data_IF_106172537005
#
_entry.id   IF_106172537005
#
_cell.length_a   1.000
_cell.length_b   1.000
_cell.length_c   1.000
_cell.angle_alpha   90.00
_cell.angle_beta   90.00
_cell.angle_gamma   90.00
#
_symmetry.space_group_name_H-M   'P 1'
#
loop_
_entity.id
_entity.type
_entity.pdbx_description
1 polymer ?
#
# COMPACT_ATOMS: atom_id res chain seq x y z
N UNK A 1 16.73 -14.83 24.15
CA UNK A 1 15.18 -15.26 24.16
C UNK A 1 14.44 -14.37 24.14
N UNK A 2 14.17 -13.16 24.75
CA UNK A 2 13.33 -12.48 24.98
C UNK A 2 12.91 -11.32 23.80
N UNK A 3 13.94 -11.42 23.13
CA UNK A 3 14.27 -10.82 21.72
C UNK A 3 13.28 -11.46 21.02
N UNK A 4 13.35 -12.85 20.84
CA UNK A 4 13.04 -13.69 20.01
C UNK A 4 11.37 -13.48 20.00
N UNK A 5 10.87 -13.82 21.79
CA UNK A 5 9.51 -13.82 22.00
C UNK A 5 8.77 -12.32 21.58
N UNK A 6 9.45 -11.83 21.63
CA UNK A 6 8.89 -10.08 21.15
C UNK A 6 9.38 -9.73 20.07
N UNK A 7 9.14 -10.83 19.09
CA UNK A 7 9.07 -10.05 17.21
C UNK A 7 10.45 -9.84 16.89
N UNK A 8 11.63 -10.20 17.61
CA UNK A 8 12.73 -9.30 17.56
C UNK A 8 12.78 -7.80 17.32
N UNK A 9 11.89 -7.05 18.21
CA UNK A 9 12.20 -5.73 18.94
C UNK A 9 12.56 -6.00 19.99
N UNK A 10 13.50 -4.76 20.26
CA UNK A 10 14.42 -4.66 21.72
C UNK A 10 13.48 -3.94 23.14
N UNK A 11 12.70 -5.41 23.82
CA UNK A 11 12.08 -4.88 24.93
C UNK A 11 12.36 -3.51 25.63
N UNK A 12 14.32 -3.51 25.69
CA UNK A 12 14.29 -1.63 26.38
C UNK A 12 14.44 -0.86 25.41
N UNK A 13 15.10 -0.54 24.08
CA UNK A 13 14.73 0.36 23.39
C UNK A 13 14.25 0.37 22.15
N UNK A 14 12.99 -0.85 21.92
CA UNK A 14 12.15 -0.94 20.90
C UNK A 14 13.06 -0.96 19.48
N UNK A 15 14.20 -1.07 19.22
CA UNK A 15 15.08 -1.19 18.80
C UNK A 15 14.64 -2.51 17.26
N UNK A 16 14.38 -2.33 16.24
CA UNK A 16 14.35 -3.53 15.32
C UNK A 16 15.28 -3.99 14.93
N UNK A 17 15.11 -5.77 14.88
CA UNK A 17 16.34 -6.36 14.78
C UNK A 17 16.26 -6.79 13.26
N UNK A 18 17.10 -7.15 12.21
CA UNK A 18 16.75 -7.90 11.22
C UNK A 18 16.60 -9.16 11.59
N UNK A 19 15.06 -9.52 11.13
CA UNK A 19 14.56 -10.58 11.07
C UNK A 19 15.19 -12.10 9.76
N UNK A 20 15.71 -13.04 10.21
CA UNK A 20 16.08 -13.92 8.91
C UNK A 20 14.88 -14.42 8.31
N UNK A 21 14.91 -14.68 6.82
CA UNK A 21 14.16 -15.20 6.01
C UNK A 21 13.49 -16.14 6.54
N UNK A 22 13.84 -17.36 7.04
CA UNK A 22 12.76 -18.48 7.40
C UNK A 22 11.96 -17.92 8.87
N UNK A 23 12.83 -17.18 9.80
CA UNK A 23 12.01 -16.86 10.93
C UNK A 23 10.77 -15.59 10.36
N UNK A 24 11.05 -15.46 9.70
CA UNK A 24 9.72 -13.93 9.00
C UNK A 24 8.79 -15.05 8.33
N UNK A 25 9.32 -15.92 7.57
CA UNK A 25 8.04 -16.92 6.94
C UNK A 25 7.44 -17.61 8.36
N UNK A 26 8.00 -18.00 9.27
CA UNK A 26 7.60 -19.04 10.27
C UNK A 26 6.35 -17.43 11.21
N UNK A 27 6.77 -16.26 11.41
CA UNK A 27 6.11 -15.35 12.10
C UNK A 27 4.63 -14.88 11.03
N UNK A 28 4.24 -15.18 9.56
CA UNK A 28 3.85 -14.61 8.47
C UNK A 28 2.82 -15.90 8.43
N UNK A 29 3.43 -17.26 7.83
CA UNK A 29 2.61 -18.25 7.50
C UNK A 29 2.13 -18.88 8.45
N UNK A 30 0.93 -19.73 8.39
CA UNK A 30 0.45 -20.89 8.95
C UNK A 30 1.52 -22.09 8.96
N UNK A 31 1.11 -22.41 10.28
CA UNK A 31 2.34 -23.53 10.88
C UNK A 31 2.50 -24.64 9.52
N UNK A 32 3.44 -24.93 8.95
CA UNK A 32 4.21 -26.21 8.63
C UNK A 32 3.07 -25.91 7.27
N UNK A 33 2.67 -24.82 6.58
CA UNK A 33 2.02 -24.44 5.54
C UNK A 33 3.09 -23.39 3.49
N UNK A 34 4.16 -23.33 4.46
CA UNK A 34 5.45 -23.19 3.68
C UNK A 34 5.70 -24.15 2.62
N UNK A 35 5.95 -23.90 1.24
CA UNK A 35 6.53 -24.89 0.31
C UNK A 35 7.87 -23.97 -0.30
N UNK A 36 8.97 -24.39 -0.15
CA UNK A 36 10.16 -23.12 -0.96
C UNK A 36 9.97 -23.39 -2.12
N UNK A 37 10.23 -22.59 -3.01
CA UNK A 37 10.32 -23.17 -4.38
C UNK A 37 11.64 -22.78 -5.08
N UNK A 38 12.40 -22.88 -5.72
CA UNK A 38 13.00 -22.63 -6.63
C UNK A 38 14.57 -22.53 -6.06
N UNK A 39 14.65 -23.66 -5.23
CA UNK A 39 16.19 -24.15 -4.10
C UNK A 39 17.30 -24.50 -5.26
N UNK A 40 18.44 -24.44 -4.31
CA UNK A 40 19.33 -25.10 -5.36
C UNK A 40 20.12 -24.43 -6.37
N UNK A 41 19.95 -22.88 -6.41
CA UNK A 41 20.55 -21.87 -7.47
C UNK A 41 21.99 -22.24 -7.76
N UNK A 42 22.33 -22.26 -8.79
CA UNK A 42 24.07 -22.76 -9.01
C UNK A 42 24.73 -21.16 -8.75
N UNK A 43 25.92 -21.40 -8.58
CA UNK A 43 26.85 -20.13 -8.33
C UNK A 43 26.43 -19.47 -9.87
N UNK A 44 26.48 -18.14 -9.56
CA UNK A 44 26.58 -17.29 -10.79
C UNK A 44 27.86 -16.09 -10.79
N UNK A 45 28.71 -16.16 -11.78
CA UNK A 45 29.27 -15.18 -11.89
C UNK A 45 29.73 -14.60 -13.29
N UNK A 46 28.59 -13.82 -14.00
CA UNK A 46 28.44 -13.31 -15.09
C UNK A 46 29.24 -12.37 -15.80
N UNK A 47 30.15 -11.81 -15.10
CA UNK A 47 31.11 -11.18 -15.19
C UNK A 47 32.88 -11.41 -15.02
N UNK A 48 32.43 -12.98 -14.38
CA UNK A 48 34.02 -13.00 -14.40
C UNK A 48 35.06 -12.45 -12.94
N UNK A 49 33.95 -11.88 -12.14
CA UNK A 49 34.41 -10.83 -11.44
C UNK A 49 35.51 -11.70 -10.22
N UNK A 50 36.94 -11.21 -9.89
CA UNK A 50 37.78 -12.04 -9.26
C UNK A 50 37.15 -11.68 -7.71
N UNK A 51 37.54 -13.20 -7.42
CA UNK A 51 36.98 -13.56 -5.53
C UNK A 51 35.39 -13.64 -5.36
N UNK A 52 34.90 -13.84 -6.28
CA UNK A 52 33.08 -13.77 -6.34
C UNK A 52 32.41 -14.35 -5.92
N UNK A 53 32.86 -15.75 -6.64
CA UNK A 53 32.63 -16.93 -6.13
C UNK A 53 32.46 -17.70 -5.16
N UNK A 54 33.80 -17.71 -4.34
CA UNK A 54 34.33 -17.61 -3.28
C UNK A 54 33.67 -16.95 -2.30
N UNK A 55 33.18 -15.52 -2.39
CA UNK A 55 32.49 -14.71 -1.54
C UNK A 55 30.66 -14.98 -1.50
N UNK A 56 30.48 -15.47 -2.77
CA UNK A 56 29.17 -16.33 -2.71
C UNK A 56 29.12 -17.91 -1.75
N UNK A 57 30.33 -18.22 -2.25
CA UNK A 57 30.16 -19.81 -1.30
C UNK A 57 30.24 -19.63 0.34
N UNK A 58 31.27 -18.68 1.07
CA UNK A 58 31.16 -17.93 1.93
C UNK A 58 29.88 -17.70 2.77
N UNK A 59 28.96 -16.99 1.54
CA UNK A 59 28.11 -16.54 2.32
C UNK A 59 26.56 -17.27 2.06
N UNK A 60 26.75 -18.57 1.40
CA UNK A 60 25.61 -20.24 1.37
C UNK A 60 26.16 -20.57 3.24
N UNK A 61 27.61 -20.84 3.28
CA UNK A 61 28.15 -21.34 4.50
C UNK A 61 27.58 -20.72 5.64
N UNK A 62 28.24 -19.39 5.87
CA UNK A 62 27.90 -18.55 6.95
C UNK A 62 25.74 -18.42 7.11
N UNK A 63 24.90 -18.08 6.02
CA UNK A 63 23.87 -17.90 6.08
C UNK A 63 22.90 -18.99 6.07
N UNK A 64 23.51 -19.92 5.69
CA UNK A 64 22.58 -21.50 5.05
C UNK A 64 21.61 -21.57 4.45
N UNK A 65 22.16 -20.44 3.10
CA UNK A 65 21.15 -20.02 2.26
C UNK A 65 21.42 -20.49 0.88
N UNK A 66 20.88 -20.53 -0.11
CA UNK A 66 21.33 -20.45 -1.42
C UNK A 66 21.70 -19.32 -2.32
N UNK A 67 21.11 -18.11 -2.26
CA UNK A 67 20.74 -17.24 -2.57
C UNK A 67 20.28 -15.82 -1.28
N UNK A 68 20.40 -14.87 -1.33
CA UNK A 68 19.84 -13.55 -0.49
C UNK A 68 18.43 -13.57 -0.14
N UNK A 69 17.51 -14.11 -1.46
CA UNK A 69 16.03 -14.16 -0.68
C UNK A 69 15.64 -16.05 -1.21
N UNK A 70 14.21 -15.88 -0.14
CA UNK A 70 14.09 -17.25 0.20
C UNK A 70 12.37 -16.86 -0.27
N UNK A 71 12.02 -17.96 -1.55
CA UNK A 71 10.55 -17.66 -2.55
C UNK A 71 10.04 -19.42 -2.43
N UNK A 72 8.75 -19.13 -2.18
CA UNK A 72 7.89 -20.39 -1.90
C UNK A 72 6.24 -19.84 -1.98
N UNK A 73 5.67 -20.91 -1.60
CA UNK A 73 4.07 -20.93 -1.31
C UNK A 73 3.47 -21.41 0.38
N UNK A 74 3.00 -20.50 0.57
CA UNK A 74 2.30 -20.50 2.08
C UNK A 74 1.11 -20.31 2.08
N UNK A 75 0.50 -20.27 3.68
CA UNK A 75 -0.62 -19.81 3.61
C UNK A 75 -0.77 -18.75 5.35
N UNK A 76 -2.12 -17.61 4.49
CA UNK A 76 -1.97 -16.99 5.64
C UNK A 76 -3.36 -16.81 6.38
N UNK A 77 -3.44 -17.48 7.24
CA UNK A 77 -5.18 -17.46 7.78
C UNK A 77 -5.77 -18.47 6.82
N UNK A 78 -5.26 -19.43 6.55
CA UNK A 78 -5.69 -20.15 5.25
C UNK A 78 -5.52 -19.22 4.29
N UNK A 79 -5.39 -18.25 3.42
CA UNK A 79 -5.28 -17.75 2.13
C UNK A 79 -4.12 -18.43 1.80
N UNK A 80 -3.83 -18.72 0.05
CA UNK A 80 -3.09 -18.99 -0.17
C UNK A 80 -2.41 -17.88 -1.08
N UNK A 81 -0.81 -18.03 -0.66
CA UNK A 81 0.06 -17.00 -1.23
C UNK A 81 1.29 -17.50 -1.76
N UNK A 82 1.60 -16.47 -2.89
CA UNK A 82 3.36 -16.45 -2.97
C UNK A 82 3.97 -15.70 -2.19
N UNK A 83 4.98 -16.18 -1.52
CA UNK A 83 5.98 -15.14 -0.46
C UNK A 83 7.20 -15.21 -0.51
N UNK A 84 7.86 -13.72 -0.73
CA UNK A 84 9.31 -13.75 -0.87
C UNK A 84 9.83 -12.67 0.19
N UNK A 85 10.79 -13.68 1.02
CA UNK A 85 11.69 -12.89 1.86
C UNK A 85 13.06 -12.94 1.46
N UNK A 86 13.52 -11.44 1.55
CA UNK A 86 14.66 -11.04 1.51
C UNK A 86 15.62 -11.48 2.80
N UNK A 87 17.04 -12.00 2.91
CA UNK A 87 17.43 -12.06 4.07
C UNK A 87 19.07 -11.21 3.71
N UNK A 88 19.46 -9.86 4.78
CA UNK A 88 20.43 -9.47 4.49
C UNK A 88 21.83 -10.58 5.35
N UNK A 89 21.58 -11.12 5.48
CA UNK A 89 22.51 -12.52 5.87
C UNK A 89 23.65 -12.75 4.64
N UNK A 90 22.79 -12.84 3.74
CA UNK A 90 23.74 -12.96 2.22
C UNK A 90 23.77 -11.56 1.54
N UNK A 91 24.99 -11.38 1.92
CA UNK A 91 25.64 -10.17 0.49
C UNK A 91 24.85 -8.97 0.82
N UNK A 92 24.07 -8.65 2.56
CA UNK A 92 23.06 -7.48 2.59
C UNK A 92 22.50 -7.52 1.82
N UNK A 93 21.49 -8.76 1.41
CA UNK A 93 20.42 -9.10 0.56
C UNK A 93 20.60 -8.27 -1.02
N UNK A 94 21.61 -8.22 -1.71
CA UNK A 94 21.90 -7.55 -2.53
C UNK A 94 21.60 -8.21 -4.05
N UNK A 95 20.80 -7.22 -4.88
CA UNK A 95 19.97 -8.31 -5.99
C UNK A 95 21.01 -8.44 -7.16
N UNK A 96 21.59 -9.79 -6.84
CA UNK A 96 22.00 -10.08 -8.31
C UNK A 96 20.73 -10.86 -9.22
N UNK A 97 21.71 -11.37 -10.54
CA UNK A 97 21.06 -12.30 -11.07
C UNK A 97 19.91 -13.57 -10.80
N UNK A 98 20.32 -14.24 -9.88
CA UNK A 98 19.48 -14.96 -9.03
C UNK A 98 18.31 -14.74 -8.31
N UNK A 99 18.40 -13.64 -7.73
CA UNK A 99 17.83 -12.96 -6.84
C UNK A 99 16.52 -12.52 -7.98
N UNK A 100 17.36 -11.85 -8.66
CA UNK A 100 16.19 -11.71 -10.01
C UNK A 100 15.31 -12.62 -10.27
N UNK A 101 16.41 -14.03 -10.81
CA UNK A 101 15.27 -15.28 -11.50
C UNK A 101 14.80 -15.67 -10.32
N UNK A 102 14.53 -15.92 -9.04
CA UNK A 102 13.50 -16.78 -8.16
C UNK A 102 12.94 -15.99 -7.75
N UNK A 103 12.78 -14.71 -8.03
CA UNK A 103 11.67 -13.16 -7.73
C UNK A 103 10.77 -13.86 -8.75
N UNK A 104 11.36 -13.39 -10.32
CA UNK A 104 10.41 -13.60 -11.64
C UNK A 104 9.63 -14.84 -11.71
N UNK A 105 10.73 -16.08 -11.30
CA UNK A 105 9.92 -17.37 -11.33
C UNK A 105 8.66 -17.70 -10.38
N UNK A 106 8.89 -17.20 -9.05
CA UNK A 106 7.72 -16.78 -8.25
C UNK A 106 6.86 -16.36 -8.84
N UNK A 107 7.38 -15.29 -9.74
CA UNK A 107 5.76 -14.30 -9.71
C UNK A 107 5.49 -14.92 -10.64
N UNK A 108 6.06 -15.35 -12.04
CA UNK A 108 5.41 -16.56 -13.20
C UNK A 108 4.25 -17.48 -12.47
N UNK A 109 5.22 -18.17 -11.54
CA UNK A 109 4.07 -19.68 -10.84
C UNK A 109 2.84 -18.59 -10.29
N UNK A 110 3.41 -17.97 -9.44
CA UNK A 110 2.05 -17.20 -9.05
C UNK A 110 0.69 -16.38 -9.76
N UNK A 111 1.16 -16.28 -11.12
CA UNK A 111 0.16 -15.69 -12.01
C UNK A 111 -0.30 -17.29 -12.46
N UNK A 112 0.52 -17.68 -12.72
CA UNK A 112 -0.29 -19.91 -13.18
C UNK A 112 -0.97 -20.35 -12.16
N UNK A 113 -0.97 -19.92 -11.05
CA UNK A 113 -1.62 -20.56 -9.85
C UNK A 113 -2.93 -19.82 -9.34
N UNK A 114 -2.77 -17.78 -9.89
CA UNK A 114 -3.65 -17.54 -9.59
C UNK A 114 -3.59 -16.93 -8.06
N UNK A 115 -2.49 -16.72 -7.35
CA UNK A 115 -1.70 -16.63 -6.30
C UNK A 115 -1.80 -14.22 -5.96
N UNK A 116 -2.35 -14.26 -4.88
CA UNK A 116 -1.81 -12.99 -4.71
C UNK A 116 -0.22 -13.14 -4.08
N UNK A 117 0.62 -12.21 -4.51
CA UNK A 117 1.84 -12.44 -3.96
C UNK A 117 2.23 -11.11 -3.05
N UNK A 118 3.29 -11.54 -2.08
CA UNK A 118 3.79 -11.02 -0.90
C UNK A 118 5.40 -10.91 -1.10
N UNK A 119 6.10 -9.42 -1.07
CA UNK A 119 7.62 -9.56 -0.88
C UNK A 119 8.22 -8.95 0.58
N UNK A 120 8.59 -9.55 1.34
CA UNK A 120 9.17 -8.88 2.21
C UNK A 120 10.92 -8.15 1.64
N UNK A 121 10.87 -7.06 1.33
CA UNK A 121 11.86 -6.20 1.49
C UNK A 121 13.07 -5.99 1.68
N UNK A 122 14.16 -6.35 1.82
CA UNK A 122 15.51 -5.95 2.98
C UNK A 122 16.73 -6.11 2.28
N UNK A 123 17.26 -5.18 1.62
CA UNK A 123 18.52 -5.27 0.96
C UNK A 123 19.41 -3.82 0.76
N UNK A 124 20.49 -4.11 -0.11
CA UNK A 124 21.57 -2.64 0.12
C UNK A 124 21.37 -2.61 -1.16
N UNK A 125 20.74 -3.23 -2.11
CA UNK A 125 20.40 -2.51 -3.42
C UNK A 125 21.17 -3.51 -4.72
N UNK A 126 21.34 -3.03 -5.60
CA UNK A 126 22.09 -3.80 -6.98
C UNK A 126 23.41 -4.47 -6.32
N UNK A 127 23.98 -5.74 -6.91
CA UNK A 127 24.58 -6.44 -6.68
C UNK A 127 26.06 -5.99 -7.49
N UNK A 128 26.98 -5.04 -6.81
CA UNK A 128 27.78 -4.29 -7.66
C UNK A 128 28.70 -5.18 -8.43
N UNK A 129 29.34 -6.44 -7.97
CA UNK A 129 30.32 -7.53 -8.81
C UNK A 129 29.31 -8.47 -9.88
N UNK A 130 27.92 -8.05 -10.04
CA UNK A 130 27.66 -8.48 -11.50
C UNK A 130 27.33 -7.37 -12.35
N UNK A 131 27.47 -6.22 -12.02
CA UNK A 131 27.71 -5.08 -12.53
C UNK A 131 25.96 -5.00 -13.17
N UNK A 132 26.09 -4.22 -15.12
CA UNK A 132 25.10 -4.49 -15.95
C UNK A 132 23.93 -5.44 -15.51
N UNK A 133 24.56 -6.69 -15.07
CA UNK A 133 23.27 -7.77 -15.09
C UNK A 133 22.42 -7.60 -13.84
N UNK A 134 22.77 -7.56 -12.80
CA UNK A 134 22.50 -6.69 -12.15
C UNK A 134 21.60 -5.65 -11.95
N UNK A 135 21.55 -4.19 -12.47
CA UNK A 135 20.96 -3.58 -12.71
C UNK A 135 19.63 -4.08 -13.77
N UNK A 136 20.00 -5.11 -14.96
CA UNK A 136 18.93 -5.75 -15.46
C UNK A 136 17.93 -6.55 -15.18
N UNK A 137 18.26 -7.23 -13.54
CA UNK A 137 16.96 -7.71 -12.61
C UNK A 137 15.45 -6.64 -12.32
N UNK A 138 16.21 -4.95 -12.14
CA UNK A 138 15.39 -4.40 -12.16
C UNK A 138 13.91 -4.25 -13.14
N UNK A 139 14.61 -4.15 -13.98
CA UNK A 139 13.73 -4.29 -15.33
C UNK A 139 12.87 -5.90 -15.35
N UNK A 140 13.52 -6.81 -15.32
CA UNK A 140 13.48 -8.01 -15.19
C UNK A 140 11.99 -8.36 -14.19
N UNK A 141 11.81 -8.00 -13.10
CA UNK A 141 11.30 -7.92 -11.88
C UNK A 141 10.10 -7.14 -11.68
N UNK A 142 10.29 -5.59 -12.46
CA UNK A 142 9.14 -4.86 -12.83
C UNK A 142 8.37 -5.08 -13.79
N UNK A 143 8.48 -6.14 -14.89
CA UNK A 143 8.22 -6.79 -15.95
C UNK A 143 7.42 -7.96 -15.86
N UNK A 144 7.77 -8.85 -14.77
CA UNK A 144 7.08 -9.75 -14.45
C UNK A 144 5.87 -8.98 -13.37
N UNK A 145 6.34 -7.62 -12.16
CA UNK A 145 4.99 -7.61 -11.67
C UNK A 145 3.86 -6.81 -12.63
N UNK A 146 4.29 -6.11 -13.80
CA UNK A 146 3.85 -5.71 -14.66
C UNK A 146 2.67 -7.03 -14.95
N UNK A 147 2.73 -7.90 -15.71
CA UNK A 147 2.17 -9.24 -16.26
C UNK A 147 1.47 -9.76 -14.93
N UNK A 148 1.88 -9.70 -13.37
CA UNK A 148 1.20 -10.20 -12.30
C UNK A 148 -0.16 -8.91 -12.05
N UNK A 149 -0.28 -7.72 -12.40
CA UNK A 149 -0.70 -6.68 -12.51
C UNK A 149 -2.13 -7.29 -13.57
N UNK A 150 -1.57 -7.43 -14.48
CA UNK A 150 -2.34 -7.29 -15.91
C UNK A 150 -3.60 -8.03 -15.84
N UNK A 151 -2.60 -9.98 -15.14
CA UNK A 151 -3.68 -10.53 -14.60
C UNK A 151 -4.86 -10.55 -12.73
N UNK A 152 -4.86 -9.00 -12.91
CA UNK A 152 -5.88 -8.43 -11.71
C UNK A 152 -5.48 -9.55 -10.34
N UNK A 153 -4.04 -9.72 -10.29
CA UNK A 153 -3.35 -10.30 -8.97
C UNK A 153 -2.55 -9.30 -8.05
N UNK A 154 -3.34 -9.48 -6.60
CA UNK A 154 -2.26 -8.85 -5.67
C UNK A 154 -1.26 -8.97 -5.37
N UNK A 155 -0.49 -7.77 -5.61
CA UNK A 155 0.93 -7.45 -4.99
C UNK A 155 1.14 -6.69 -3.81
N UNK A 156 1.64 -7.42 -2.47
CA UNK A 156 1.98 -6.67 -0.92
C UNK A 156 3.14 -6.42 -1.31
N UNK A 157 4.04 -5.16 -0.94
CA UNK A 157 5.36 -5.26 -1.00
C UNK A 157 5.29 -4.28 0.39
N UNK A 158 6.38 -5.62 1.52
CA UNK A 158 6.71 -4.99 2.69
C UNK A 158 7.88 -4.85 3.09
N UNK A 159 8.26 -3.38 3.75
CA UNK A 159 9.38 -2.80 3.58
C UNK A 159 10.53 -3.02 4.96
N UNK A 160 11.21 -3.23 5.00
CA UNK A 160 12.50 -3.58 6.01
C UNK A 160 13.53 -2.65 6.26
N UNK A 161 14.26 -2.79 7.52
CA UNK A 161 15.35 -2.24 7.27
C UNK A 161 16.40 -3.04 6.90
N UNK A 162 17.27 -2.62 6.08
CA UNK A 162 17.42 -1.12 4.54
C UNK A 162 16.76 -1.92 4.09
N UNK A 163 15.99 -0.78 3.46
CA UNK A 163 15.56 -1.52 1.69
C UNK A 163 16.04 -0.08 0.72
N UNK A 164 17.10 -0.38 0.02
CA UNK A 164 17.87 0.84 -1.06
C UNK A 164 17.70 0.22 -1.89
N UNK A 165 18.70 1.62 -3.09
CA UNK A 165 19.08 1.13 -4.42
C UNK A 165 18.35 0.70 -5.31
N UNK A 166 18.91 0.21 -6.14
CA UNK A 166 17.72 -0.73 -7.22
C UNK A 166 16.42 -1.71 -6.88
N UNK A 167 16.87 -2.09 -5.92
CA UNK A 167 15.81 -3.11 -4.50
C UNK A 167 14.73 -2.13 -4.94
N UNK A 168 14.95 -0.88 -4.24
CA UNK A 168 13.43 0.49 -3.58
C UNK A 168 13.31 0.61 -5.19
N UNK A 169 13.99 0.93 -6.22
CA UNK A 169 13.76 1.15 -7.71
C UNK A 169 13.38 0.38 -8.54
N UNK A 170 12.73 -0.92 -8.17
CA UNK A 170 11.67 -1.50 -9.05
C UNK A 170 11.38 -2.20 -8.24
N UNK A 171 11.16 -3.58 -8.06
CA UNK A 171 9.83 -4.33 -7.03
C UNK A 171 9.55 -3.22 -5.87
N UNK A 172 10.19 -3.14 -4.52
CA UNK A 172 9.50 -2.78 -3.32
C UNK A 172 8.95 -1.45 -3.65
N UNK A 173 8.78 -0.84 -4.71
CA UNK A 173 8.21 0.37 -4.53
C UNK A 173 6.55 0.13 -5.66
N UNK A 174 6.39 -1.23 -6.32
CA UNK A 174 6.07 -1.11 -7.01
C UNK A 174 4.44 -2.23 -6.69
N UNK A 175 4.00 -2.43 -5.08
CA UNK A 175 3.17 -2.90 -4.43
C UNK A 175 1.40 -2.28 -4.95
N UNK A 176 0.93 -2.84 -4.87
CA UNK A 176 -0.80 -2.48 -4.79
C UNK A 176 -0.82 -1.96 -3.22
N UNK A 177 -0.74 -2.24 -2.39
CA UNK A 177 -0.27 -2.00 -1.09
C UNK A 177 1.21 -2.05 -0.59
N UNK A 178 2.19 -1.19 -0.01
CA UNK A 178 3.26 -0.70 0.40
C UNK A 178 3.05 -0.46 1.71
N UNK A 179 3.48 -1.90 2.44
CA UNK A 179 3.09 -1.37 3.80
C UNK A 179 4.88 -1.48 4.44
N UNK A 180 5.26 -0.48 5.61
CA UNK A 180 6.62 -0.59 6.37
C UNK A 180 6.57 -1.05 7.58
N UNK A 181 7.94 -1.35 7.78
CA UNK A 181 8.70 -1.52 9.37
C UNK A 181 8.33 -0.18 10.07
N UNK A 182 8.49 0.20 10.91
CA UNK A 182 8.82 1.49 11.92
C UNK A 182 10.18 2.06 11.82
N UNK A 183 10.69 2.97 11.61
CA UNK A 183 11.87 3.43 11.82
C UNK A 183 12.70 2.69 10.49
N UNK A 184 12.21 1.78 9.47
CA UNK A 184 12.80 1.10 8.85
C UNK A 184 13.70 2.45 7.68
N UNK A 185 14.93 1.87 6.86
CA UNK A 185 15.53 3.00 6.34
C UNK A 185 15.70 2.43 4.87
N UNK A 186 14.36 3.23 4.23
CA UNK A 186 13.93 3.37 2.43
C UNK A 186 14.43 4.42 1.83
N UNK A 187 14.96 3.93 0.97
CA UNK A 187 15.52 4.69 0.32
C UNK A 187 16.06 4.60 -1.39
N UNK A 188 16.31 5.71 -2.09
CA UNK A 188 17.21 5.08 -3.39
C UNK A 188 19.02 4.86 -3.28
N UNK A 189 18.90 6.37 -3.07
CA UNK A 189 20.68 6.81 -2.36
C UNK A 189 20.76 6.75 -0.82
N UNK A 190 22.22 5.90 -0.26
CA UNK A 190 22.12 5.88 0.98
C UNK A 190 22.57 6.99 1.58
N UNK A 191 21.97 7.61 2.84
CA UNK A 191 22.20 8.57 3.08
C UNK A 191 23.81 9.01 3.68
N UNK A 192 25.08 8.08 3.58
CA UNK A 192 26.17 8.75 3.67
C UNK A 192 26.45 9.34 1.91
N UNK A 193 26.33 8.68 1.02
CA UNK A 193 26.10 9.31 -0.10
C UNK A 193 25.46 10.27 -0.23
N UNK A 194 24.42 10.99 -0.44
CA UNK A 194 23.29 11.92 -0.24
C UNK A 194 23.99 12.97 0.46
N UNK A 195 24.72 12.65 1.85
CA UNK A 195 25.48 14.25 2.60
C UNK A 195 26.89 14.19 2.16
N UNK A 196 27.28 13.33 1.61
CA UNK A 196 28.85 13.82 0.72
C UNK A 196 28.46 14.71 -0.47
N UNK A 197 27.47 14.03 -1.37
CA UNK A 197 27.14 15.08 -2.41
C UNK A 197 26.24 16.45 -2.50
N UNK A 198 25.99 16.53 -1.41
CA UNK A 198 25.01 18.16 -0.96
C UNK A 198 26.46 18.89 0.07
N UNK A 199 27.07 18.20 0.48
CA UNK A 199 27.99 19.10 1.74
C UNK A 199 27.07 19.00 3.11
N UNK A 200 26.33 18.46 3.04
CA UNK A 200 25.32 19.15 4.15
C UNK A 200 25.17 17.55 4.89
N UNK A 201 24.60 18.07 6.22
CA UNK A 201 23.77 17.24 7.63
C UNK A 201 22.04 16.82 6.69
N UNK A 202 22.32 15.90 6.99
CA UNK A 202 20.59 15.36 6.81
C UNK A 202 19.60 15.31 8.19
N UNK A 203 18.02 15.90 7.86
CA UNK A 203 17.33 15.89 8.42
C UNK A 203 17.42 15.02 9.69
N UNK A 204 16.62 14.71 10.69
CA UNK A 204 16.46 13.98 11.36
C UNK A 204 15.06 13.04 11.18
N UNK A 205 15.46 11.41 11.05
CA UNK A 205 14.27 10.97 10.76
C UNK A 205 13.97 10.65 8.88
N UNK A 206 14.78 11.73 8.15
CA UNK A 206 14.94 11.51 6.76
C UNK A 206 15.46 9.55 6.46
N UNK A 207 14.42 9.76 5.32
CA UNK A 207 14.50 7.85 4.66
C UNK A 207 14.16 7.48 5.75
N UNK A 208 13.34 7.68 6.59
CA UNK A 208 12.66 6.42 7.65
C UNK A 208 11.13 6.05 6.80
N UNK A 209 10.75 4.97 7.68
CA UNK A 209 9.69 4.98 7.42
C UNK A 209 8.51 5.90 7.22
N UNK A 210 7.99 6.46 8.65
CA UNK A 210 7.91 7.60 8.82
C UNK A 210 7.79 8.90 7.69
N UNK A 211 9.03 9.26 7.29
CA UNK A 211 9.42 10.16 6.26
C UNK A 211 8.46 9.36 4.66
N UNK A 212 8.99 8.24 4.47
CA UNK A 212 7.92 7.74 3.26
C UNK A 212 6.21 7.93 3.49
N UNK A 213 5.72 7.78 4.70
CA UNK A 213 4.78 7.74 5.05
C UNK A 213 3.95 9.26 5.00
N UNK A 214 4.88 10.04 5.18
CA UNK A 214 4.34 11.80 5.48
C UNK A 214 4.32 11.99 3.92
N UNK A 215 5.65 11.54 3.22
CA UNK A 215 5.44 11.97 1.61
C UNK A 215 4.80 10.85 0.72
N UNK A 216 4.02 10.25 1.63
CA UNK A 216 3.08 9.33 0.31
C UNK A 216 3.25 8.53 -0.68
N UNK A 217 4.56 7.87 -0.56
CA UNK A 217 5.32 6.76 -0.84
C UNK A 217 4.95 5.13 -0.12
N UNK A 218 4.25 5.13 0.74
CA UNK A 218 3.84 3.86 1.53
C UNK A 218 2.38 4.15 2.18
N UNK A 219 1.45 2.83 2.32
CA UNK A 219 -0.14 3.21 2.29
C UNK A 219 -0.08 3.02 3.98
N UNK A 220 0.71 2.14 4.32
CA UNK A 220 0.83 2.22 6.49
C UNK A 220 2.20 1.77 7.02
N UNK A 221 2.33 2.32 7.85
CA UNK A 221 3.55 1.57 9.09
C UNK A 221 2.81 0.55 9.96
N UNK A 222 3.61 -0.46 10.03
CA UNK A 222 2.60 -1.79 10.77
C UNK A 222 3.88 -2.60 11.43
N UNK A 223 3.33 -2.52 12.85
CA UNK A 223 4.22 -3.30 13.93
C UNK A 223 4.29 -4.77 13.66
N UNK A 224 5.57 -5.49 13.86
CA UNK A 224 5.48 -6.97 13.47
C UNK A 224 4.57 -7.68 13.85
N UNK A 225 3.90 -7.65 15.01
CA UNK A 225 3.40 -8.52 15.83
C UNK A 225 1.35 -7.99 14.90
N UNK A 226 1.25 -7.05 13.90
CA UNK A 226 0.16 -6.94 13.52
C UNK A 226 0.13 -7.27 12.15
N UNK A 227 1.74 -7.65 11.39
CA UNK A 227 1.30 -7.65 9.95
C UNK A 227 0.60 -8.91 9.29
N UNK A 228 1.01 -10.13 10.30
CA UNK A 228 0.28 -11.30 10.36
C UNK A 228 -1.19 -11.14 9.90
N UNK A 229 -2.13 -10.53 10.68
CA UNK A 229 -3.22 -10.11 11.16
C UNK A 229 -3.74 -9.22 9.24
N UNK A 230 -2.88 -8.10 9.62
CA UNK A 230 -3.60 -6.65 8.58
C UNK A 230 -3.18 -7.58 7.55
N UNK A 231 -2.20 -8.15 6.40
CA UNK A 231 -1.97 -8.77 5.56
C UNK A 231 -2.94 -10.04 5.20
N UNK A 232 -3.89 -10.72 6.21
CA UNK A 232 -4.79 -11.70 6.00
C UNK A 232 -6.10 -10.98 5.63
N UNK A 233 -6.52 -9.60 6.51
CA UNK A 233 -7.65 -8.65 6.52
C UNK A 233 -7.08 -8.30 4.65
N UNK A 234 -5.85 -7.57 4.23
CA UNK A 234 -6.22 -7.13 2.85
C UNK A 234 -6.50 -8.44 2.15
N UNK A 235 -5.80 -9.15 2.30
CA UNK A 235 -5.98 -10.60 1.21
C UNK A 235 -7.55 -11.19 0.94
N UNK A 236 -8.36 -11.01 2.23
CA UNK A 236 -9.71 -11.57 2.08
C UNK A 236 -10.32 -10.30 1.57
N UNK A 237 -10.38 -9.04 1.78
CA UNK A 237 -10.79 -7.96 1.18
C UNK A 237 -10.81 -8.40 -0.76
N UNK A 238 -9.29 -8.27 -1.21
CA UNK A 238 -9.36 -8.36 -2.30
C UNK A 238 -9.31 -9.99 -2.82
N UNK A 239 -9.45 -11.03 -2.40
CA UNK A 239 -9.64 -12.69 -2.60
C UNK A 239 -11.30 -12.87 -2.80
N UNK A 240 -12.45 -12.03 -2.53
CA UNK A 240 -13.48 -12.46 -2.28
C UNK A 240 -14.50 -12.03 -3.81
N UNK A 241 -14.78 -12.65 -4.76
CA UNK A 241 -15.12 -12.81 -5.77
C UNK A 241 -16.37 -13.49 -5.29
N UNK A 242 -16.92 -12.78 -6.12
CA UNK A 242 -18.39 -13.73 -5.99
C UNK A 242 -19.74 -13.58 -4.31
N UNK A 243 -20.53 -12.57 -4.29
CA UNK A 243 -21.41 -12.99 -3.57
C UNK A 243 -23.36 -12.69 -4.16
N UNK A 244 -23.87 -13.65 -4.05
CA UNK A 244 -25.24 -13.15 -4.97
C UNK A 244 -26.18 -12.32 -4.65
N UNK A 245 -26.31 -11.58 -4.92
CA UNK A 245 -27.33 -10.28 -4.68
C UNK A 245 -28.66 -11.12 -4.11
N UNK A 246 -29.05 -12.26 -4.26
CA UNK A 246 -30.39 -12.58 -4.10
C UNK A 246 -31.21 -12.19 -2.78
N UNK A 247 -30.71 -12.11 -1.55
CA UNK A 247 -31.05 -12.23 0.04
C UNK A 247 -31.31 -11.23 0.32
N UNK A 248 -30.51 -10.29 -0.12
CA UNK A 248 -30.51 -8.85 1.10
C UNK A 248 -31.91 -7.67 0.10
N UNK A 249 -32.02 -8.04 -1.05
CA UNK A 249 -32.45 -6.89 -1.75
C UNK A 249 -34.92 -6.62 -1.23
N UNK A 250 -35.14 -8.07 -0.77
CA UNK A 250 -36.17 -7.78 -0.51
C UNK A 250 -36.62 -7.14 0.68
N UNK A 251 -35.64 -7.68 1.02
CA UNK A 251 -36.43 -6.79 2.90
C UNK A 251 -35.71 -5.04 3.06
N UNK A 252 -34.76 -4.83 2.27
CA UNK A 252 -34.03 -3.58 1.81
C UNK A 252 -35.23 -2.92 1.49
N UNK A 253 -35.46 -3.33 0.29
CA UNK A 253 -36.72 -2.56 -0.26
C UNK A 253 -37.56 -1.75 0.11
N UNK A 254 -38.60 -3.02 0.93
CA UNK A 254 -39.48 -2.56 1.90
C UNK A 254 -39.19 -1.33 3.20
N UNK A 255 -37.71 -1.37 3.78
CA UNK A 255 -37.35 -0.64 4.75
C UNK A 255 -37.07 0.95 4.08
N UNK A 256 -36.45 0.87 2.19
CA UNK A 256 -36.32 2.07 1.63
C UNK A 256 -37.84 2.63 1.57
N UNK A 257 -38.87 2.06 1.37
CA UNK A 257 -39.99 2.45 1.03
C UNK A 257 -40.53 2.96 2.05
N UNK A 258 -40.34 2.49 3.56
CA UNK A 258 -40.59 3.01 4.32
C UNK A 258 -40.17 4.34 4.61
N UNK A 259 -38.70 4.53 4.65
CA UNK A 259 -37.96 6.25 4.71
C UNK A 259 -38.29 7.27 4.16
N UNK A 260 -38.68 6.97 2.20
CA UNK A 260 -38.72 7.92 1.65
C UNK A 260 -39.82 8.95 2.01
N UNK A 261 -41.22 7.87 2.71
CA UNK A 261 -42.65 8.57 3.14
C UNK A 261 -42.55 9.64 4.09
N UNK A 262 -41.14 9.97 5.15
CA UNK A 262 -41.52 10.26 6.25
C UNK A 262 -40.41 11.71 6.22
N UNK A 263 -39.78 12.82 4.85
CA UNK A 263 -39.12 13.56 5.16
C UNK A 263 -40.01 14.99 4.23
N UNK A 264 -40.17 15.86 5.60
CA UNK A 264 -40.75 17.18 5.65
C UNK A 264 -39.51 17.64 4.33
N UNK A 265 -39.81 17.86 2.96
CA UNK A 265 -39.04 18.66 2.16
C UNK A 265 -38.13 20.19 2.89
N UNK A 266 -37.49 20.29 3.51
CA UNK A 266 -36.55 21.34 3.61
C UNK A 266 -36.36 22.11 2.61
N UNK A 267 -36.55 23.30 2.77
CA UNK A 267 -36.02 24.40 2.12
C UNK A 267 -34.71 24.42 1.68
N UNK A 268 -34.00 25.05 0.37
CA UNK A 268 -33.12 25.20 -0.25
C UNK A 268 -31.70 26.24 0.63
N UNK A 269 -32.48 26.62 1.55
CA UNK A 269 -31.69 27.35 2.30
C UNK A 269 -31.45 26.32 3.74
N UNK A 270 -32.58 25.78 4.20
CA UNK A 270 -32.18 25.11 5.35
C UNK A 270 -31.64 24.14 5.26
N UNK A 271 -31.57 23.34 4.15
CA UNK A 271 -30.40 22.48 3.53
C UNK A 271 -28.64 22.95 3.48
N UNK A 272 -28.80 24.33 2.72
CA UNK A 272 -27.31 25.15 3.38
C UNK A 272 -26.76 24.91 4.72
N UNK A 273 -27.80 25.58 5.37
CA UNK A 273 -27.84 25.68 7.06
C UNK A 273 -27.61 24.68 7.76
N UNK A 274 -27.99 23.53 7.27
CA UNK A 274 -27.81 21.90 7.74
C UNK A 274 -26.51 21.37 7.21
N UNK A 275 -26.18 21.25 5.94
CA UNK A 275 -24.53 21.26 5.79
C UNK A 275 -23.68 21.73 6.43
N UNK A 276 -23.40 22.76 6.77
CA UNK A 276 -22.83 23.79 7.52
C UNK A 276 -22.74 23.54 9.10
N UNK A 277 -23.65 22.78 10.04
CA UNK A 277 -23.77 22.31 10.80
C UNK A 277 -22.37 21.71 11.37
N UNK A 278 -21.89 22.13 12.71
CA UNK A 278 -21.02 21.09 12.70
C UNK A 278 -20.76 20.18 13.86
N UNK A 279 -22.12 19.56 14.43
CA UNK A 279 -22.67 18.63 14.91
C UNK A 279 -23.64 17.83 14.21
N UNK A 280 -23.55 17.93 13.09
CA UNK A 280 -23.50 16.80 12.24
C UNK A 280 -22.39 15.66 11.80
N UNK A 281 -23.31 14.30 11.66
CA UNK A 281 -22.11 13.21 11.16
C UNK A 281 -21.05 13.89 10.15
N UNK A 282 -19.80 13.05 10.40
CA UNK A 282 -18.48 13.44 9.61
C UNK A 282 -18.37 11.88 8.81
N UNK A 283 -17.65 12.71 7.68
CA UNK A 283 -17.52 11.05 6.69
C UNK A 283 -16.96 9.66 8.04
N UNK A 284 -16.01 10.14 8.80
CA UNK A 284 -15.77 9.09 9.72
C UNK A 284 -16.66 8.65 10.54
N UNK A 285 -17.50 9.14 10.78
CA UNK A 285 -19.00 8.46 12.00
C UNK A 285 -19.51 7.50 10.60
N UNK A 286 -19.75 7.91 9.41
CA UNK A 286 -20.16 6.74 8.63
C UNK A 286 -19.31 5.72 8.45
N UNK A 287 -18.42 5.70 8.24
CA UNK A 287 -16.98 4.65 7.90
C UNK A 287 -17.27 4.11 9.21
N UNK A 288 -17.37 4.24 10.30
CA UNK A 288 -17.10 3.49 11.59
C UNK A 288 -18.76 2.41 12.22
N UNK A 289 -19.52 3.04 11.36
CA UNK A 289 -21.27 2.27 11.57
C UNK A 289 -21.63 1.81 10.15
N UNK A 290 -21.08 2.47 9.37
CA UNK A 290 -21.77 1.26 8.00
C UNK A 290 -20.50 0.08 7.48
N UNK A 291 -19.44 0.19 8.21
CA UNK A 291 -18.10 -0.89 7.46
C UNK A 291 -17.62 -1.20 8.62
N UNK A 292 -17.73 -2.69 8.24
CA UNK A 292 -16.34 -3.38 9.07
C UNK A 292 -14.98 -3.73 8.60
N UNK A 293 -14.25 -3.79 9.05
CA UNK A 293 -12.66 -4.16 8.93
C UNK A 293 -12.22 -3.30 7.49
N UNK A 294 -11.84 -1.78 8.18
CA UNK A 294 -11.58 -0.34 7.61
C UNK A 294 -10.05 -0.17 7.59
N UNK A 295 -9.64 -0.67 6.20
CA UNK A 295 -8.33 -0.36 6.50
C UNK A 295 -7.86 0.80 5.72
N UNK A 296 -7.20 1.83 6.64
CA UNK A 296 -6.88 3.25 5.56
C UNK A 296 -5.29 3.29 5.10
N UNK A 297 -5.60 3.55 3.85
CA UNK A 297 -4.33 4.01 3.22
C UNK A 297 -3.64 5.21 2.64
N UNK A 298 -2.64 5.30 2.70
CA UNK A 298 -2.23 6.82 2.65
C UNK A 298 -1.39 6.81 1.16
N UNK A 299 -0.85 8.64 0.91
CA UNK A 299 -0.09 8.82 -0.33
C UNK A 299 -0.73 8.96 -1.44
N UNK A 300 0.04 9.45 -2.50
CA UNK A 300 -0.41 10.28 -3.72
C UNK A 300 0.66 9.05 -4.28
N UNK A 301 1.78 8.19 -3.44
CA UNK A 301 3.11 7.94 -4.42
C UNK A 301 3.62 8.85 -5.08
N UNK A 302 3.68 10.33 -5.42
CA UNK A 302 4.02 11.05 -5.86
C UNK A 302 5.08 12.03 -5.15
N UNK A 303 4.24 12.86 -4.21
CA UNK A 303 4.18 14.12 -3.01
C UNK A 303 4.14 14.02 -1.64
N UNK A 304 2.75 13.45 -1.38
CA UNK A 304 2.36 13.78 -0.28
C UNK A 304 1.21 12.96 0.36
N UNK A 305 0.82 12.86 1.60
CA UNK A 305 -0.58 12.12 2.09
C UNK A 305 -1.51 13.29 2.60
N UNK A 306 -2.74 13.46 1.87
CA UNK A 306 -3.34 14.71 2.81
C UNK A 306 -4.24 13.85 3.17
N UNK A 307 -4.65 14.76 4.61
CA UNK A 307 -5.44 14.27 5.82
C UNK A 307 -6.75 14.78 5.26
N UNK A 308 -7.14 15.98 4.45
CA UNK A 308 -8.69 15.87 4.11
C UNK A 308 -9.07 14.77 3.29
N UNK A 309 -8.71 13.54 2.84
CA UNK A 309 -9.08 12.75 2.25
C UNK A 309 -8.64 11.18 3.02
N UNK A 310 -9.55 10.96 3.78
CA UNK A 310 -9.53 9.64 3.92
C UNK A 310 -9.97 8.33 2.82
N UNK A 311 -8.84 7.43 2.78
CA UNK A 311 -9.67 6.68 1.47
C UNK A 311 -8.75 4.97 2.09
N UNK A 312 -9.70 3.96 1.91
CA UNK A 312 -9.02 2.69 2.04
C UNK A 312 -10.21 1.56 1.58
N UNK A 313 -10.05 0.22 2.20
CA UNK A 313 -10.84 -0.82 1.75
C UNK A 313 -11.99 -1.22 3.21
N UNK A 314 -12.97 -1.77 2.99
CA UNK A 314 -13.87 -2.22 3.39
C UNK A 314 -14.90 -3.25 3.48
N UNK A 315 -15.13 -3.77 4.56
CA UNK A 315 -16.32 -4.75 4.18
C UNK A 315 -17.88 -4.15 4.19
N UNK A 316 -18.72 -4.22 3.64
CA UNK A 316 -19.83 -3.80 3.48
C UNK A 316 -21.04 -4.90 3.06
N UNK A 317 -21.90 -5.07 4.71
CA UNK A 317 -22.23 -6.38 4.83
C UNK A 317 -21.48 -7.44 4.58
N UNK A 318 -20.17 -7.72 4.58
CA UNK A 318 -19.71 -9.00 4.29
C UNK A 318 -18.67 -8.65 2.70
N UNK A 319 -18.95 -7.87 2.31
CA UNK A 319 -18.62 -7.45 0.43
C UNK A 319 -17.33 -6.51 0.67
N UNK A 320 -16.55 -6.92 -0.48
CA UNK A 320 -15.61 -5.87 -0.59
C UNK A 320 -15.91 -4.64 -0.83
N UNK A 321 -15.50 -2.99 -0.63
CA UNK A 321 -15.79 -2.27 -1.12
C UNK A 321 -14.63 -0.58 -0.97
N UNK A 322 -14.48 0.09 -1.50
CA UNK A 322 -13.35 1.01 -1.26
C UNK A 322 -13.96 1.70 -1.14
N UNK A 323 -13.57 2.73 -0.18
CA UNK A 323 -14.05 4.17 0.44
C UNK A 323 -13.34 5.28 0.67
N UNK A 324 -13.79 6.03 0.05
CA UNK A 324 -12.84 7.36 -0.09
C UNK A 324 -14.25 8.58 0.37
N UNK A 325 -13.35 9.32 1.14
CA UNK A 325 -14.17 10.48 1.66
C UNK A 325 -13.68 11.67 1.79
N UNK A 326 -14.28 12.77 2.11
CA UNK A 326 -13.79 14.84 2.22
C UNK A 326 -13.96 14.13 3.59
N UNK A 327 -13.31 14.40 4.57
CA UNK A 327 -13.34 14.34 6.11
C UNK A 327 -12.97 15.81 6.83
N UNK A 328 -14.12 16.30 7.51
CA UNK A 328 -14.56 17.41 7.95
C UNK A 328 -13.82 17.25 9.60
N UNK A 329 -13.26 18.11 10.28
CA UNK A 329 -13.09 17.55 11.97
C UNK A 329 -14.33 18.51 12.70
N UNK A 330 -14.20 17.70 13.77
CA UNK A 330 -15.40 18.26 14.87
C UNK A 330 -15.21 19.31 15.38
N UNK A 331 -13.63 19.60 15.55
CA UNK A 331 -13.30 21.19 15.96
C UNK A 331 -12.75 21.76 15.18
N UNK A 332 -11.85 22.99 15.72
CA UNK A 332 -11.06 23.90 14.62
C UNK A 332 -9.80 22.91 14.53
N UNK A 333 -9.29 22.81 15.59
CA UNK A 333 -8.15 21.24 15.72
C UNK A 333 -7.90 20.78 14.41
N UNK A 334 -8.66 20.03 14.44
CA UNK A 334 -9.00 18.68 13.34
C UNK A 334 -9.24 19.67 12.75
N UNK A 335 -10.39 20.29 11.98
CA UNK A 335 -10.42 21.28 10.93
C UNK A 335 -8.88 21.48 10.29
N UNK A 336 -8.27 22.49 11.29
CA UNK A 336 -7.04 22.76 10.76
C UNK A 336 -6.09 21.72 10.22
N UNK A 337 -5.80 20.23 10.75
CA UNK A 337 -5.59 19.36 10.66
C UNK A 337 -6.22 18.78 8.77
N UNK A 338 -7.15 18.86 8.77
CA UNK A 338 -7.56 18.53 7.69
C UNK A 338 -7.91 19.16 6.45
N UNK A 339 -7.38 20.23 6.86
CA UNK A 339 -7.58 21.81 6.21
C UNK A 339 -9.02 21.91 5.50
N UNK A 340 -9.64 21.76 7.03
CA UNK A 340 -11.01 22.32 6.54
C UNK A 340 -11.88 21.54 5.18
N UNK A 341 -11.26 20.17 5.11
CA UNK A 341 -11.82 18.91 4.28
C UNK A 341 -11.46 19.70 2.34
N UNK A 342 -10.56 20.58 2.58
CA UNK A 342 -10.21 20.97 1.62
C UNK A 342 -9.34 20.42 0.87
N UNK A 343 -9.14 19.20 -0.04
CA UNK A 343 -7.90 18.58 -0.88
C UNK A 343 -7.13 19.20 -1.51
N UNK A 344 -5.58 19.05 -1.10
CA UNK A 344 -5.01 19.48 -1.83
C UNK A 344 -4.69 18.53 -3.23
N UNK A 345 -3.82 18.90 -4.03
CA UNK A 345 -3.36 17.78 -5.27
C UNK A 345 -2.89 16.77 -4.99
N UNK A 346 -2.30 16.37 -4.12
CA UNK A 346 -2.13 15.00 -3.70
C UNK A 346 -3.59 14.83 -2.93
N UNK A 347 -4.59 15.07 -2.58
CA UNK A 347 -5.63 14.52 -2.10
C UNK A 347 -6.85 13.61 -3.13
N UNK A 348 -6.91 14.47 -4.33
CA UNK A 348 -7.11 13.87 -5.47
C UNK A 348 -6.28 13.09 -6.27
N UNK A 349 -5.12 13.07 -6.38
CA UNK A 349 -3.89 12.27 -6.65
C UNK A 349 -4.32 10.33 -6.05
N UNK A 350 -4.43 11.02 -4.33
CA UNK A 350 -4.67 9.44 -3.54
C UNK A 350 -5.59 8.67 -3.84
N UNK A 351 -7.43 9.79 -4.44
CA UNK A 351 -8.38 8.97 -4.32
C UNK A 351 -8.44 8.26 -5.66
N UNK A 352 -8.08 9.25 -6.64
CA UNK A 352 -8.01 8.47 -7.97
C UNK A 352 -7.31 7.17 -8.41
N UNK A 353 -5.86 7.05 -7.25
CA UNK A 353 -5.30 6.02 -7.30
C UNK A 353 -5.97 5.13 -6.65
N UNK A 354 -6.57 5.20 -5.36
CA UNK A 354 -7.48 4.26 -4.77
C UNK A 354 -8.35 3.86 -5.90
N UNK A 355 -9.51 4.89 -6.47
CA UNK A 355 -10.23 4.17 -7.07
C UNK A 355 -9.82 3.25 -8.78
N UNK A 356 -8.80 3.14 -9.20
CA UNK A 356 -7.60 2.44 -10.16
C UNK A 356 -7.08 1.01 -9.57
N UNK A 357 -6.99 1.34 -7.92
CA UNK A 357 -6.91 0.18 -7.51
C UNK A 357 -8.07 -0.41 -7.43
N UNK A 358 -8.91 -0.40 -7.03
CA UNK A 358 -10.76 -0.77 -7.11
C UNK A 358 -10.75 -1.37 -8.47
N UNK A 359 -10.88 -0.56 -9.45
CA UNK A 359 -11.07 -1.19 -10.98
C UNK A 359 -9.85 -2.50 -11.07
N UNK A 360 -9.07 -2.01 -10.80
CA UNK A 360 -8.44 -4.06 -10.99
C UNK A 360 -8.74 -5.25 -10.20
N UNK A 361 -9.56 -4.53 -9.31
CA UNK A 361 -9.91 -5.87 -8.55
C UNK A 361 -11.74 -6.21 -8.46
N UNK A 362 -12.10 -5.46 -9.26
CA UNK A 362 -13.83 -5.70 -9.99
C UNK A 362 -14.40 -5.00 -8.04
N UNK A 363 -13.84 -3.95 -7.74
CA UNK A 363 -13.96 -3.47 -6.69
C UNK A 363 -15.35 -2.02 -6.37
N UNK A 364 -16.16 -2.40 -6.33
CA UNK A 364 -17.20 -0.74 -6.46
C UNK A 364 -16.31 0.05 -5.20
N UNK A 365 -16.93 1.40 -5.25
CA UNK A 365 -16.03 2.58 -5.04
C UNK A 365 -17.67 3.27 -4.12
N UNK A 366 -17.33 3.74 -3.02
CA UNK A 366 -18.13 4.96 -2.38
C UNK A 366 -17.51 5.75 -1.94
N UNK A 367 -18.22 7.16 -2.53
CA UNK A 367 -17.53 8.36 -2.23
C UNK A 367 -18.39 9.04 -1.30
N UNK A 368 -17.90 9.45 -0.49
CA UNK A 368 -18.69 10.35 1.03
C UNK A 368 -18.06 11.66 0.97
N UNK A 369 -18.33 12.77 -0.06
CA UNK A 369 -18.76 13.74 -0.73
C UNK A 369 -18.47 14.80 0.40
N UNK A 370 -18.07 15.93 1.59
CA UNK A 370 -18.38 16.68 2.41
C UNK A 370 -17.21 17.77 1.98
N UNK A 371 -16.81 18.93 1.37
CA UNK A 371 -16.13 20.03 1.31
C UNK A 371 -16.94 21.00 0.67
N UNK A 372 -16.49 22.07 1.21
CA UNK A 372 -16.50 23.73 0.84
C UNK A 372 -16.00 23.97 -0.68
N UNK A 373 -14.87 23.16 -1.20
CA UNK A 373 -14.45 23.33 -2.21
C UNK A 373 -12.39 22.76 -2.39
N UNK A 374 -11.87 22.45 -3.15
CA UNK A 374 -10.51 22.42 -3.69
C UNK A 374 -9.69 23.53 -2.57
N UNK A 375 -8.14 23.24 -1.83
CA UNK A 375 -7.81 23.98 -1.40
C UNK A 375 -6.85 24.95 -2.44
N UNK A 376 -7.05 26.45 -2.19
CA UNK A 376 -6.58 27.44 -2.91
C UNK A 376 -5.82 27.93 -2.88
N UNK A 377 -4.59 27.28 -2.03
CA UNK A 377 -3.29 28.31 -1.96
C UNK A 377 -2.34 27.68 -2.57
N UNK A 378 -0.91 28.72 -3.10
CA UNK A 378 0.29 28.90 -3.59
C UNK A 378 0.53 27.70 -3.63
N UNK A 379 0.83 26.80 -2.76
CA UNK A 379 1.63 25.52 -2.78
C UNK A 379 0.86 24.84 -3.61
N UNK A 380 -0.93 24.82 -3.54
CA UNK A 380 -1.75 23.41 -4.28
C UNK A 380 -1.90 23.77 -5.61
N UNK A 381 -1.48 25.51 -6.07
CA UNK A 381 -1.22 25.61 -7.31
C UNK A 381 0.24 25.44 -8.01
N UNK A 382 1.25 25.68 -7.54
CA UNK A 382 2.52 24.62 -7.77
C UNK A 382 2.48 23.45 -7.86
N UNK A 383 1.44 22.74 -6.99
CA UNK A 383 1.93 21.22 -7.32
C UNK A 383 0.65 20.46 -8.37
N UNK A 384 -0.06 20.97 -8.87
CA UNK A 384 -1.00 21.35 -9.92
C UNK A 384 -2.48 21.10 -9.64
N UNK A 385 -2.90 21.38 -8.70
CA UNK A 385 -4.76 21.74 -8.23
C UNK A 385 -5.66 21.60 -9.20
N UNK A 386 -5.22 22.23 -10.47
CA UNK A 386 -6.16 21.89 -11.63
C UNK A 386 -5.98 20.57 -12.32
N UNK A 387 -5.19 20.28 -12.51
CA UNK A 387 -4.62 19.35 -13.52
C UNK A 387 -5.16 17.93 -12.67
N UNK A 388 -5.02 17.87 -11.36
CA UNK A 388 -5.03 16.72 -10.54
C UNK A 388 -6.86 16.89 -9.89
N UNK A 389 -7.81 17.47 -10.25
CA UNK A 389 -8.85 17.38 -10.39
C UNK A 389 -9.32 17.79 -11.85
N UNK A 390 -8.52 18.19 -13.23
CA UNK A 390 -9.04 17.53 -14.38
C UNK A 390 -8.41 15.68 -14.39
N UNK A 391 -7.80 15.65 -14.26
CA UNK A 391 -7.17 14.27 -14.18
C UNK A 391 -8.01 13.50 -13.89
N UNK A 392 -8.29 13.54 -12.56
CA UNK A 392 -9.91 12.46 -11.82
C UNK A 392 -11.37 12.76 -12.29
N UNK A 393 -11.57 14.16 -13.33
CA UNK A 393 -12.68 14.06 -14.05
C UNK A 393 -12.32 13.20 -14.98
N UNK A 394 -11.07 12.97 -15.99
CA UNK A 394 -10.90 12.03 -17.47
C UNK A 394 -10.82 10.53 -16.74
N UNK A 395 -10.46 10.54 -15.41
CA UNK A 395 -9.96 8.84 -15.47
C UNK A 395 -10.86 8.17 -14.99
N UNK A 396 -12.08 8.96 -14.21
CA UNK A 396 -13.01 8.59 -13.75
C UNK A 396 -14.01 8.53 -14.47
N UNK A 397 -14.16 8.99 -15.69
CA UNK A 397 -15.65 9.10 -16.76
C UNK A 397 -14.95 7.42 -17.27
N UNK A 398 -13.93 7.16 -17.34
CA UNK A 398 -13.59 5.77 -18.17
C UNK A 398 -13.43 4.85 -17.08
N UNK A 399 -13.63 4.72 -16.05
CA UNK A 399 -13.46 3.67 -15.01
C UNK A 399 -14.68 2.61 -15.24
N UNK A 400 -13.91 1.08 -15.27
CA UNK A 400 -15.27 0.32 -15.46
C UNK A 400 -16.16 -0.54 -14.02
N UNK A 401 -15.65 -0.28 -12.93
CA UNK A 401 -15.85 0.04 -11.81
C UNK A 401 -16.90 0.65 -11.29
N UNK A 402 -18.05 -0.03 -10.41
CA UNK A 402 -19.21 1.05 -10.24
C UNK A 402 -19.08 1.77 -9.01
N UNK A 403 -19.07 3.25 -9.18
CA UNK A 403 -18.98 4.34 -8.43
C UNK A 403 -20.50 4.95 -7.98
N UNK A 404 -20.48 4.81 -7.12
CA UNK A 404 -21.37 5.61 -5.64
C UNK A 404 -21.22 6.77 -5.18
N UNK A 405 -21.23 8.06 -5.55
CA UNK A 405 -21.23 9.25 -5.06
C UNK A 405 -22.26 9.80 -3.45
N UNK A 406 -21.78 9.75 -2.57
CA UNK A 406 -23.16 10.21 -1.37
C UNK A 406 -22.65 11.92 -1.15
N UNK A 407 -23.47 12.92 -1.14
CA UNK A 407 -23.07 14.44 -1.15
C UNK A 407 -23.49 14.32 0.42
N UNK A 408 -22.56 14.08 1.78
CA UNK A 408 -23.11 14.40 3.72
C UNK A 408 -22.99 15.26 4.14
N UNK A 409 -22.68 16.20 3.46
CA UNK A 409 -22.36 17.65 3.51
C UNK A 409 -22.47 18.80 2.49
N UNK A 410 -21.34 19.53 2.66
CA UNK A 410 -21.26 20.33 1.79
C UNK A 410 -20.31 19.95 0.27
N UNK A 411 -20.76 20.46 -1.23
CA UNK A 411 -20.42 19.99 -2.36
C UNK A 411 -20.11 21.07 -3.27
N UNK A 412 -18.99 21.68 -3.03
CA UNK A 412 -18.20 22.56 -3.63
C UNK A 412 -17.70 22.37 -4.21
N UNK A 413 -18.00 23.17 -5.68
CA UNK A 413 -16.92 23.44 -6.81
C UNK A 413 -16.59 21.88 -7.58
N UNK A 414 -15.55 22.44 -8.38
CA UNK A 414 -14.55 21.45 -8.98
C UNK A 414 -14.09 20.13 -8.29
N UNK A 415 -14.03 20.94 -6.18
CA UNK A 415 -13.11 19.98 -5.67
C UNK A 415 -14.20 19.00 -4.96
N UNK A 416 -15.58 18.81 -5.24
CA UNK A 416 -16.79 18.14 -4.86
C UNK A 416 -16.42 17.26 -6.10
N UNK A 417 -16.79 17.79 -7.39
CA UNK A 417 -16.84 17.38 -8.61
C UNK A 417 -15.80 16.15 -8.92
N UNK A 418 -14.89 16.10 -8.35
CA UNK A 418 -13.66 15.60 -9.28
C UNK A 418 -13.53 13.84 -7.63
N UNK A 419 -14.51 13.77 -6.94
CA UNK A 419 -14.73 13.00 -6.46
C UNK A 419 -16.43 12.40 -6.78
N UNK A 420 -17.01 12.97 -7.11
CA UNK A 420 -18.22 13.06 -7.24
C UNK A 420 -18.92 12.51 -8.47
N UNK A 421 -18.37 12.53 -9.76
CA UNK A 421 -18.16 11.85 -10.25
C UNK A 421 -18.60 10.24 -10.23
N UNK A 422 -19.93 9.54 -10.80
CA UNK A 422 -20.16 8.58 -10.28
C UNK A 422 -20.99 7.88 -11.50
N UNK A 423 -21.88 6.68 -11.22
CA UNK A 423 -22.87 5.92 -12.10
C UNK A 423 -24.21 6.34 -12.25
#
# INVERSE_FOLDING_TARGET
EDVRANFYICPKCLAYFRVHAYRRIEMICDKSSFEEWNQQMPISNPLNFPGYEEKIQEAKEKSKLDEAVVTGKGKIEDIEVAIAVCDARFMMSSMGKNVGEKLCYMIERAISERLPVIIYSCSGGARMQEGIVSLMQMVKTSAALKRLSDEGLLFISVLTDPTMGGVTASFAMLGDVILAEPKALIGFAGPRVIAQTIGAKLPEGFQRAEFLLEHGFVDKIVERKDQKRLIADILRVYSKKELSFNDLDKELDKKVLELSVRHKRSTAWESVLLSRKSDRPTAKDYIDKLFTDFIEFHGDRYFADDKAIVGGIALFHGRPITVITQQKGKNLKENKLRNFAMPSPEGYRKALRLMKLSEKFDIPVLCLVDTPGAFCGIEAEERGQGEAIARSLYELSGLKTPILSIVIGEGGSGGALAMALSD
#
